data_IF_523087215794
#
_entry.id   IF_523087215794
#
_cell.length_a   1.000
_cell.length_b   1.000
_cell.length_c   1.000
_cell.angle_alpha   90.00
_cell.angle_beta   90.00
_cell.angle_gamma   90.00
#
_symmetry.space_group_name_H-M   'P 1'
#
loop_
_entity.id
_entity.type
_entity.pdbx_description
1 polymer ?
#
# COMPACT_ATOMS: atom_id res chain seq x y z
N UNK A 1 -17.80 -0.47 4.75
CA UNK A 1 -16.24 -0.29 4.14
C UNK A 1 -15.77 0.06 2.75
N UNK A 2 -14.74 0.60 2.75
CA UNK A 2 -13.73 0.82 1.04
C UNK A 2 -12.88 0.03 1.22
N UNK A 3 -12.51 -0.74 -0.53
CA UNK A 3 -11.33 -0.83 -0.81
C UNK A 3 -10.58 0.16 -1.81
N UNK A 4 -9.39 -0.40 -1.40
CA UNK A 4 -8.40 1.00 -1.71
C UNK A 4 -6.50 0.57 -2.48
N UNK A 5 -6.31 0.36 -3.93
CA UNK A 5 -5.28 0.03 -4.32
C UNK A 5 -4.16 1.06 -4.02
N UNK A 6 -3.09 1.56 -3.01
CA UNK A 6 -2.36 2.42 -2.84
C UNK A 6 -0.96 1.66 -2.95
N UNK A 7 -1.00 2.34 -3.88
CA UNK A 7 0.48 3.08 -4.42
C UNK A 7 1.27 3.74 -3.86
N UNK A 8 2.89 3.59 -3.61
CA UNK A 8 3.63 5.08 -3.12
C UNK A 8 5.17 4.55 -4.59
N UNK A 9 6.03 6.23 -4.09
CA UNK A 9 7.09 6.13 -4.79
C UNK A 9 7.61 7.15 -3.49
N UNK A 10 8.57 6.63 -2.78
CA UNK A 10 9.21 7.02 -1.49
C UNK A 10 10.48 6.65 -1.66
N UNK A 11 11.44 7.56 -1.70
CA UNK A 11 13.17 7.14 -1.99
C UNK A 11 13.48 6.79 -0.56
N UNK A 12 13.65 7.08 0.43
CA UNK A 12 13.80 6.77 1.55
C UNK A 12 13.61 5.90 2.28
N UNK A 13 14.37 4.88 2.63
CA UNK A 13 14.10 3.66 3.06
C UNK A 13 13.66 3.97 4.62
N UNK A 14 14.01 4.22 5.33
CA UNK A 14 13.52 4.61 6.89
C UNK A 14 12.13 4.94 6.39
N UNK A 15 11.63 5.72 5.75
CA UNK A 15 10.01 6.53 5.54
C UNK A 15 9.05 5.64 5.05
N UNK A 16 10.04 4.54 3.92
CA UNK A 16 9.35 3.49 3.03
C UNK A 16 9.03 2.57 3.93
N UNK A 17 9.85 2.56 5.08
CA UNK A 17 9.68 1.14 6.30
C UNK A 17 8.59 1.31 7.05
N UNK A 18 8.51 2.78 7.55
CA UNK A 18 7.26 3.16 7.84
C UNK A 18 5.65 3.48 7.63
N UNK A 19 5.81 3.68 6.02
CA UNK A 19 4.39 3.39 5.69
C UNK A 19 4.35 2.02 5.43
N UNK A 20 4.80 1.38 4.73
CA UNK A 20 5.16 -0.39 4.88
C UNK A 20 4.23 -0.69 6.03
N UNK A 21 4.79 -0.30 6.81
CA UNK A 21 4.14 -1.12 8.45
C UNK A 21 2.72 -0.27 8.90
N UNK A 22 2.12 1.11 8.13
CA UNK A 22 1.18 1.67 8.68
C UNK A 22 0.11 1.30 7.72
N UNK A 23 0.92 0.35 6.39
CA UNK A 23 -0.26 0.03 5.09
C UNK A 23 -0.48 -1.41 5.23
N UNK A 24 0.13 -1.81 6.17
CA UNK A 24 0.36 -3.96 6.95
C UNK A 24 -0.78 -3.65 7.81
N UNK A 25 -1.07 -2.89 8.94
CA UNK A 25 -2.23 -2.44 9.62
C UNK A 25 -3.83 -2.65 8.99
N UNK A 26 -3.98 -2.44 7.39
CA UNK A 26 -4.96 -2.58 6.97
C UNK A 26 -5.21 -3.13 5.67
N UNK A 27 -4.35 -3.97 5.31
CA UNK A 27 -3.94 -4.88 4.30
C UNK A 27 -2.90 -5.97 3.76
N UNK A 28 -3.04 -6.12 2.55
CA UNK A 28 -1.64 -6.61 1.98
C UNK A 28 -1.12 -6.19 0.72
N UNK A 29 0.37 -6.12 1.02
CA UNK A 29 1.72 -5.69 0.11
C UNK A 29 1.36 -6.51 -1.00
N UNK A 30 1.15 -6.29 -2.12
CA UNK A 30 0.47 -7.20 -3.32
C UNK A 30 2.12 -7.20 -4.51
N UNK A 31 2.80 -5.65 -4.33
CA UNK A 31 3.59 -5.63 -5.10
C UNK A 31 5.13 -4.84 -4.28
N UNK A 32 6.23 -4.72 -4.61
CA UNK A 32 7.02 -3.68 -3.90
C UNK A 32 6.43 -2.49 -3.53
N UNK A 33 5.56 -1.77 -4.09
CA UNK A 33 5.07 -0.68 -3.80
C UNK A 33 3.77 -0.50 -3.70
N UNK A 34 2.79 -1.67 -4.04
CA UNK A 34 1.54 -1.60 -4.14
C UNK A 34 1.34 -2.33 -3.42
N UNK A 35 -0.36 -1.78 -2.15
CA UNK A 35 -1.19 -2.47 -1.49
C UNK A 35 -2.20 -2.51 -1.68
N UNK A 36 -3.26 -3.78 -1.48
CA UNK A 36 -4.58 -3.50 -1.32
C UNK A 36 -5.57 -3.58 0.25
N UNK A 37 -6.21 -2.43 0.41
CA UNK A 37 -5.71 -2.27 1.55
C UNK A 37 -8.10 -2.10 2.28
N UNK A 38 -8.32 -2.21 2.95
CA UNK A 38 -9.42 -1.84 3.13
C UNK A 38 -9.98 -1.24 4.55
N UNK A 39 -10.59 -0.02 4.19
CA UNK A 39 -10.75 1.11 5.34
C UNK A 39 -12.24 1.82 5.35
N UNK A 40 -12.75 2.28 6.93
CA UNK A 40 -13.70 2.93 7.04
C UNK A 40 -13.19 4.43 7.22
N UNK A 41 -14.07 5.18 7.10
CA UNK A 41 -13.70 6.89 6.52
C UNK A 41 -12.70 7.47 8.13
N UNK A 42 -13.18 6.48 9.08
CA UNK A 42 -12.33 7.00 10.69
C UNK A 42 -10.94 6.72 10.52
N UNK A 43 -10.74 5.23 9.99
CA UNK A 43 -9.36 4.90 9.61
C UNK A 43 -8.59 4.93 8.60
N UNK A 44 -9.41 5.79 7.97
CA UNK A 44 -8.82 6.49 6.56
C UNK A 44 -8.09 7.78 7.35
N UNK A 45 -9.04 8.77 7.92
CA UNK A 45 -8.73 9.80 8.13
C UNK A 45 -7.12 9.78 9.32
N UNK A 46 -6.77 8.73 9.66
CA UNK A 46 -6.00 8.55 11.02
C UNK A 46 -4.97 8.04 10.23
N UNK A 47 -4.95 7.06 9.00
CA UNK A 47 -4.13 6.89 8.24
C UNK A 47 -3.75 8.04 7.02
N UNK A 48 -3.98 9.02 6.88
CA UNK A 48 -3.78 10.06 6.22
C UNK A 48 -2.82 10.75 6.62
N UNK A 49 -3.59 11.05 8.35
CA UNK A 49 -2.53 11.62 9.23
C UNK A 49 -1.40 11.70 9.35
N UNK A 50 -0.93 10.54 9.56
CA UNK A 50 -0.26 9.52 9.85
C UNK A 50 1.56 9.65 8.54
N UNK A 51 0.31 9.19 7.83
CA UNK A 51 1.31 9.41 6.31
C UNK A 51 1.90 10.39 5.66
N UNK A 52 0.98 11.91 6.15
CA UNK A 52 1.69 13.08 6.17
C UNK A 52 2.69 13.21 6.51
N UNK A 53 3.11 13.11 7.92
CA UNK A 53 3.88 13.25 8.79
C UNK A 53 4.95 12.85 9.02
N UNK A 54 5.19 11.50 7.59
CA UNK A 54 5.74 10.67 7.14
C UNK A 54 6.99 10.86 6.01
N UNK A 55 5.94 11.44 5.45
CA UNK A 55 6.15 11.78 3.69
C UNK A 55 7.16 12.98 4.06
N UNK A 56 7.74 13.36 2.49
CA UNK A 56 8.50 14.33 2.46
C UNK A 56 8.07 14.72 1.05
N UNK A 57 8.27 16.63 0.87
CA UNK A 57 8.28 17.10 -0.47
C UNK A 57 7.84 16.44 -1.76
N UNK A 58 9.00 15.26 -1.63
CA UNK A 58 8.75 14.57 -3.24
C UNK A 58 8.20 13.48 -3.03
N UNK A 59 7.93 12.75 -2.37
CA UNK A 59 7.78 11.88 -1.60
C UNK A 59 6.06 11.53 -2.37
N UNK A 60 5.42 10.54 -3.25
CA UNK A 60 4.04 10.16 -2.86
C UNK A 60 3.40 9.38 -2.63
N UNK A 61 2.37 9.37 -2.43
CA UNK A 61 1.54 8.17 -2.07
C UNK A 61 -0.36 8.49 -3.14
N UNK A 62 -0.42 7.23 -3.36
CA UNK A 62 -1.80 7.94 -4.05
C UNK A 62 -2.53 6.53 -3.76
N UNK A 63 -3.90 6.53 -3.76
CA UNK A 63 -5.03 5.85 -2.93
C UNK A 63 -5.94 5.62 -4.32
N UNK A 64 -6.58 4.78 -5.18
CA UNK A 64 -7.38 4.94 -6.05
C UNK A 64 -8.68 3.74 -5.18
N UNK A 65 -9.62 4.19 -5.41
CA UNK A 65 -10.98 3.22 -4.53
C UNK A 65 -11.20 2.24 -5.79
N UNK A 66 -11.51 0.88 -5.07
CA UNK A 66 -11.16 0.04 -5.79
C UNK A 66 -12.67 -0.95 -5.56
N UNK A 67 -13.99 -1.09 -6.57
CA UNK A 67 -15.23 -1.21 -6.55
C UNK A 67 -14.81 -2.99 -6.20
N UNK A 68 -15.32 -3.80 -5.59
CA UNK A 68 -15.46 -5.01 -5.05
C UNK A 68 -16.07 -5.97 -6.41
N UNK A 69 -16.74 -5.33 -7.47
CA UNK A 69 -17.40 -6.00 -8.78
C UNK A 69 -16.30 -5.75 -9.67
N UNK A 70 -15.12 -5.40 -9.67
CA UNK A 70 -13.78 -4.96 -10.24
C UNK A 70 -12.25 -6.03 -9.97
N UNK A 71 -12.56 -6.11 -8.55
CA UNK A 71 -11.97 -7.12 -8.06
C UNK A 71 -11.00 -8.19 -9.07
N UNK A 72 -12.13 -8.87 -9.16
CA UNK A 72 -12.02 -10.16 -10.01
C UNK A 72 -11.31 -9.75 -11.49
N UNK A 73 -11.51 -8.81 -12.01
CA UNK A 73 -10.81 -8.14 -13.49
C UNK A 73 -9.30 -7.57 -13.01
N UNK A 74 -8.29 -7.88 -11.93
CA UNK A 74 -7.16 -7.69 -11.92
C UNK A 74 -5.95 -8.36 -12.99
N UNK A 75 -5.58 -7.65 -14.30
CA UNK A 75 -4.94 -8.65 -14.66
C UNK A 75 -3.50 -8.24 -14.07
N UNK A 76 -2.80 -9.73 -13.58
CA UNK A 76 -1.27 -9.89 -13.18
C UNK A 76 -0.44 -10.71 -14.16
N UNK A 77 0.18 -9.71 -14.59
CA UNK A 77 1.37 -10.29 -15.26
C UNK A 77 2.55 -10.69 -14.56
N UNK A 78 2.93 -11.78 -15.17
CA UNK A 78 4.60 -12.35 -13.61
C UNK A 78 3.95 -12.69 -12.69
N UNK A 79 4.55 -13.08 -11.60
CA UNK A 79 4.38 -13.50 -10.51
C UNK A 79 3.83 -13.39 -9.72
N UNK A 80 2.19 -14.06 -9.48
CA UNK A 80 1.32 -13.51 -8.48
C UNK A 80 1.80 -13.74 -6.77
N UNK A 81 2.50 -14.19 -6.57
CA UNK A 81 3.24 -13.82 -5.36
C UNK A 81 3.93 -12.95 -4.93
N UNK A 82 3.78 -12.19 -4.00
CA UNK A 82 5.06 -10.79 -4.01
C UNK A 82 6.68 -11.13 -3.83
N UNK A 83 7.25 -10.31 -4.46
CA UNK A 83 8.60 -11.23 -4.69
C UNK A 83 9.45 -10.88 -3.32
N UNK A 84 9.00 -10.67 -2.57
CA UNK A 84 9.50 -10.52 -1.04
C UNK A 84 8.69 -11.42 -0.34
N UNK A 85 7.61 -12.45 -0.57
CA UNK A 85 7.25 -13.51 0.17
C UNK A 85 7.96 -14.13 -0.03
N UNK A 86 8.22 -14.41 -1.40
CA UNK A 86 9.31 -15.51 -2.15
C UNK A 86 10.37 -15.89 -1.44
N UNK A 87 11.27 -14.53 -1.47
CA UNK A 87 12.58 -13.92 -0.73
C UNK A 87 12.86 -14.34 0.67
N UNK A 88 11.89 -14.76 1.80
CA UNK A 88 11.74 -14.63 3.19
C UNK A 88 12.72 -13.51 3.29
N UNK A 89 12.35 -12.41 2.73
CA UNK A 89 13.19 -11.04 2.84
C UNK A 89 11.96 -10.12 2.76
N UNK A 90 12.11 -9.26 3.92
CA UNK A 90 10.77 -8.02 3.59
C UNK A 90 12.35 -6.77 2.84
N UNK A 91 11.49 -6.55 1.77
CA UNK A 91 12.08 -5.26 0.69
C UNK A 91 11.96 -4.48 1.35
N UNK A 92 12.90 -3.76 2.14
CA UNK A 92 12.86 -2.35 2.52
C UNK A 92 13.20 -1.58 1.67
#
# INVERSE_FOLDING_TARGET
MMKWLVCFDISDNKKRNKVVEYLEEFGVRVQKSVFEIELNLNNLNKLKKRLNKTIEKYDSIRFYPVNANQIDKIIILGVKIAPFELSGIKFL
#
